data_IF_555978500130
#
_entry.id   IF_555978500130
#
_cell.length_a   1.000
_cell.length_b   1.000
_cell.length_c   1.000
_cell.angle_alpha   90.00
_cell.angle_beta   90.00
_cell.angle_gamma   90.00
#
_symmetry.space_group_name_H-M   'P 1'
#
loop_
_entity.id
_entity.type
_entity.pdbx_description
1 polymer ?
#
# COMPACT_ATOMS: atom_id res chain seq x y z
N UNK A 1 -45.38 21.39 23.20
CA UNK A 1 -45.56 20.40 22.26
C UNK A 1 -44.71 19.69 21.39
N UNK A 2 -44.30 20.02 21.00
CA UNK A 2 -44.08 20.25 19.92
C UNK A 2 -42.62 20.31 19.60
N UNK A 3 -41.82 20.82 20.65
CA UNK A 3 -40.78 20.69 21.01
C UNK A 3 -40.20 19.59 20.90
N UNK A 4 -40.29 18.84 21.09
CA UNK A 4 -39.74 17.32 21.17
C UNK A 4 -39.14 17.00 19.49
N UNK A 5 -39.94 17.25 18.79
CA UNK A 5 -39.06 16.99 17.81
C UNK A 5 -37.98 17.21 17.06
N UNK A 6 -37.75 18.29 17.87
CA UNK A 6 -36.34 18.64 17.24
C UNK A 6 -35.61 17.45 17.96
N UNK A 7 -35.33 16.98 19.12
CA UNK A 7 -34.64 16.12 19.59
C UNK A 7 -34.02 14.91 18.53
N UNK A 8 -35.49 14.85 17.76
CA UNK A 8 -35.04 13.42 16.70
C UNK A 8 -34.13 13.76 16.17
N UNK A 9 -33.79 14.95 15.56
CA UNK A 9 -32.84 14.91 14.39
C UNK A 9 -31.23 15.11 14.77
N UNK A 10 -31.17 15.24 15.89
CA UNK A 10 -29.97 14.93 16.49
C UNK A 10 -29.50 13.56 16.56
N UNK A 11 -30.49 12.61 16.81
CA UNK A 11 -30.39 11.42 17.07
C UNK A 11 -29.81 10.49 15.34
N UNK A 12 -30.44 11.58 14.46
CA UNK A 12 -30.21 10.94 13.07
C UNK A 12 -28.84 11.06 12.74
N UNK A 13 -28.16 12.33 13.21
CA UNK A 13 -26.80 12.79 12.83
C UNK A 13 -25.86 11.55 13.37
N UNK A 14 -26.07 11.21 14.65
CA UNK A 14 -25.20 10.18 15.62
C UNK A 14 -25.48 8.66 14.84
N UNK A 15 -26.30 8.58 13.92
CA UNK A 15 -25.93 7.64 12.91
C UNK A 15 -25.26 7.45 11.92
N UNK A 16 -25.45 8.47 11.11
CA UNK A 16 -24.73 9.29 10.20
C UNK A 16 -22.78 8.57 10.23
N UNK A 17 -22.47 9.53 11.98
CA UNK A 17 -21.21 9.07 11.90
C UNK A 17 -20.66 7.72 12.29
N UNK A 18 -21.63 6.57 13.16
CA UNK A 18 -21.30 5.33 13.46
C UNK A 18 -20.93 4.93 12.08
N UNK A 19 -21.86 4.84 11.06
CA UNK A 19 -21.70 4.40 9.51
C UNK A 19 -20.80 4.60 8.62
N UNK A 20 -20.29 5.97 8.92
CA UNK A 20 -19.07 6.79 7.79
C UNK A 20 -17.81 6.19 8.04
N UNK A 21 -17.74 5.54 9.74
CA UNK A 21 -16.30 5.70 9.97
C UNK A 21 -15.42 4.89 8.54
N UNK A 22 -14.48 6.23 8.60
CA UNK A 22 -13.82 5.74 7.95
C UNK A 22 -12.67 4.62 7.91
N UNK A 23 -12.16 3.84 6.73
CA UNK A 23 -11.20 2.57 6.49
C UNK A 23 -9.54 3.47 6.49
N UNK A 24 -8.53 3.44 7.23
CA UNK A 24 -7.66 3.86 6.78
C UNK A 24 -6.93 3.24 5.54
N UNK A 25 -6.50 5.29 5.13
CA UNK A 25 -5.81 4.77 3.65
C UNK A 25 -4.70 3.71 3.96
N UNK A 26 -4.04 3.63 2.51
CA UNK A 26 -2.76 2.61 2.58
C UNK A 26 -1.84 3.18 3.46
N UNK A 27 -1.09 4.33 3.80
CA UNK A 27 0.04 5.00 4.46
C UNK A 27 -0.62 4.88 5.89
N UNK A 28 -1.77 4.84 6.24
CA UNK A 28 -1.71 4.64 7.67
C UNK A 28 -1.73 3.09 7.88
N UNK A 29 -2.60 2.34 7.43
CA UNK A 29 -2.35 1.23 6.81
C UNK A 29 -0.83 0.25 7.42
N UNK A 30 0.04 0.57 6.67
CA UNK A 30 1.31 0.23 6.72
C UNK A 30 1.71 1.09 7.99
N UNK A 31 1.70 1.71 8.45
CA UNK A 31 2.28 2.49 9.68
C UNK A 31 1.09 1.22 10.74
N UNK A 32 -0.17 1.05 10.91
CA UNK A 32 -0.87 0.77 11.92
C UNK A 32 -0.10 -1.03 12.04
N UNK A 33 0.43 -1.79 10.75
CA UNK A 33 0.60 -2.71 10.67
C UNK A 33 2.45 -2.94 11.55
N UNK A 34 3.12 -2.41 11.69
CA UNK A 34 4.04 -2.14 12.94
C UNK A 34 5.36 -2.72 11.78
N UNK A 35 4.98 -3.34 10.74
CA UNK A 35 5.79 -4.37 9.90
C UNK A 35 6.90 -3.20 8.43
N UNK A 36 6.22 -2.40 8.74
CA UNK A 36 6.44 -1.42 7.58
C UNK A 36 7.45 -0.27 8.05
N UNK A 37 7.83 -0.39 9.02
CA UNK A 37 8.56 1.17 9.51
C UNK A 37 9.47 1.32 8.12
N UNK A 38 10.50 0.73 7.74
CA UNK A 38 11.30 1.21 6.95
C UNK A 38 10.59 1.55 5.34
N UNK A 39 9.83 0.71 5.06
CA UNK A 39 8.61 1.28 3.90
C UNK A 39 7.83 2.76 4.05
N UNK A 40 7.80 2.57 5.12
CA UNK A 40 7.20 3.95 5.59
C UNK A 40 7.97 5.70 5.87
N UNK A 41 9.15 4.92 6.44
CA UNK A 41 10.02 6.22 6.45
C UNK A 41 10.70 6.01 4.55
N UNK A 42 11.11 5.15 3.94
CA UNK A 42 11.19 5.59 2.60
C UNK A 42 10.37 6.57 1.60
N UNK A 43 9.21 5.89 2.10
CA UNK A 43 7.97 6.75 1.02
C UNK A 43 7.83 8.20 1.89
N UNK A 44 8.50 8.68 2.90
CA UNK A 44 8.75 10.02 3.47
C UNK A 44 9.61 10.30 3.14
N UNK A 45 10.78 9.98 2.77
CA UNK A 45 11.48 10.14 2.24
C UNK A 45 11.96 10.16 0.74
N UNK A 46 10.92 9.70 -0.08
CA UNK A 46 10.55 10.18 -1.63
C UNK A 46 10.26 10.87 -1.65
N UNK A 47 8.96 11.71 -0.48
CA UNK A 47 7.93 12.26 -0.61
C UNK A 47 6.58 11.82 -1.35
N UNK A 48 6.50 10.79 -1.05
CA UNK A 48 5.16 9.91 -2.08
C UNK A 48 4.27 9.47 -0.70
N UNK A 49 4.14 10.31 0.35
CA UNK A 49 3.21 10.29 1.32
C UNK A 49 1.58 10.89 1.10
N UNK A 50 1.74 11.83 -0.20
CA UNK A 50 0.52 12.60 -0.08
C UNK A 50 0.17 11.72 -1.51
N UNK A 51 1.19 11.11 -2.38
CA UNK A 51 0.71 10.44 -3.47
C UNK A 51 -0.25 9.09 -3.24
N UNK A 52 0.32 8.34 -2.13
CA UNK A 52 -0.05 7.32 -1.43
C UNK A 52 -1.78 7.40 -0.67
N UNK A 53 -1.88 8.59 -0.43
CA UNK A 53 -2.81 8.89 0.63
C UNK A 53 -3.63 9.95 -0.58
N UNK A 54 -3.75 9.73 -1.55
CA UNK A 54 -4.57 10.26 -2.71
C UNK A 54 -5.38 9.66 -2.81
N UNK A 55 -6.53 9.61 -4.22
CA UNK A 55 -8.11 9.60 -4.12
C UNK A 55 -7.88 7.71 -5.14
N UNK A 56 -6.35 7.54 -5.46
CA UNK A 56 -6.38 6.26 -6.05
C UNK A 56 -7.32 5.43 -6.71
N UNK A 57 -8.00 4.00 -7.03
CA UNK A 57 -7.11 2.97 -6.21
C UNK A 57 -5.71 2.63 -6.52
N UNK A 58 -5.44 2.10 -5.46
CA UNK A 58 -3.87 1.04 -5.60
C UNK A 58 -3.45 0.19 -5.20
N UNK A 59 -2.82 -0.34 -5.96
CA UNK A 59 -1.82 -1.28 -5.45
C UNK A 59 -1.10 -1.43 -4.83
N UNK A 60 -0.92 -1.54 -3.94
CA UNK A 60 1.11 -1.49 -3.56
C UNK A 60 1.26 -3.03 -2.49
N UNK A 61 2.66 -3.60 -3.47
CA UNK A 61 3.41 -4.46 -3.11
C UNK A 61 4.10 -4.05 -1.85
N UNK A 62 3.87 -4.31 -0.52
CA UNK A 62 4.58 -3.84 0.55
C UNK A 62 5.45 -4.88 1.07
N UNK A 63 7.00 -4.23 1.09
CA UNK A 63 8.07 -5.76 1.45
C UNK A 63 8.11 -4.81 3.10
N UNK A 64 7.84 -5.35 3.59
CA UNK A 64 8.39 -6.27 5.64
C UNK A 64 9.87 -5.28 5.71
N UNK A 65 10.11 -5.19 6.93
CA UNK A 65 11.54 -4.73 7.36
C UNK A 65 12.20 -5.96 6.95
N UNK A 66 12.02 -7.42 6.96
CA UNK A 66 12.75 -8.07 6.89
C UNK A 66 12.98 -8.37 5.48
N UNK A 67 12.17 -7.89 4.85
CA UNK A 67 12.34 -8.28 2.89
C UNK A 67 13.38 -6.76 2.53
N UNK A 68 13.35 -5.86 3.68
CA UNK A 68 14.49 -4.47 3.51
C UNK A 68 15.96 -5.30 4.14
N UNK A 69 15.41 -6.07 5.01
CA UNK A 69 16.81 -6.31 5.56
C UNK A 69 18.02 -7.57 4.37
N UNK A 70 17.00 -8.26 3.37
CA UNK A 70 17.67 -9.25 2.64
C UNK A 70 18.43 -8.56 1.40
N UNK A 71 18.41 -6.95 1.88
CA UNK A 71 19.29 -6.23 0.80
C UNK A 71 20.94 -6.20 1.26
N UNK A 72 21.81 -5.57 0.48
CA UNK A 72 22.99 -5.58 0.96
C UNK A 72 22.87 -4.36 1.69
N UNK A 73 23.88 -4.60 2.83
CA UNK A 73 24.50 -3.87 4.27
C UNK A 73 24.68 -2.43 3.17
N UNK A 74 23.75 -1.38 3.92
CA UNK A 74 23.96 0.21 3.24
C UNK A 74 23.38 0.72 2.14
N UNK A 75 22.35 -1.03 1.76
CA UNK A 75 21.28 -0.26 0.69
C UNK A 75 20.51 1.28 0.81
N UNK A 76 19.39 0.26 2.16
CA UNK A 76 18.45 1.37 2.40
C UNK A 76 18.92 2.23 2.86
N UNK A 77 20.14 2.29 3.76
CA UNK A 77 20.66 3.91 4.23
C UNK A 77 20.79 4.97 2.89
N UNK A 78 21.68 4.21 2.34
CA UNK A 78 21.87 4.90 0.71
C UNK A 78 20.86 5.32 0.31
N UNK A 79 19.63 4.77 0.33
CA UNK A 79 18.51 4.89 -0.48
C UNK A 79 17.70 6.51 0.02
N UNK A 80 17.77 5.66 1.46
CA UNK A 80 17.07 7.00 1.83
C UNK A 80 17.42 8.40 2.27
N UNK A 81 19.00 8.63 1.58
CA UNK A 81 19.59 9.73 1.34
C UNK A 81 19.27 11.12 0.31
N UNK A 82 19.11 12.15 0.76
CA UNK A 82 17.92 12.77 -0.40
C UNK A 82 18.51 13.02 -1.64
N UNK A 83 19.93 12.85 -1.64
CA UNK A 83 21.04 12.72 -3.30
C UNK A 83 20.19 11.44 -3.56
N UNK A 84 19.35 10.56 -3.14
CA UNK A 84 19.46 9.15 -4.19
C UNK A 84 17.60 9.01 -3.87
N UNK A 85 17.17 10.41 -3.64
CA UNK A 85 16.02 10.72 -3.63
C UNK A 85 15.06 10.07 -4.84
N UNK A 86 15.63 10.27 -6.25
CA UNK A 86 14.72 10.11 -7.12
C UNK A 86 14.62 8.36 -7.50
N UNK A 87 15.56 7.91 -7.13
CA UNK A 87 16.03 6.30 -7.32
C UNK A 87 14.61 5.71 -6.38
N UNK A 88 14.98 6.09 -5.38
CA UNK A 88 13.88 5.38 -4.09
C UNK A 88 12.78 6.29 -4.53
N UNK A 89 12.44 6.80 -5.54
CA UNK A 89 10.79 6.81 -5.16
C UNK A 89 10.64 6.17 -6.65
N UNK A 90 11.43 5.98 -7.73
CA UNK A 90 11.24 5.00 -8.86
C UNK A 90 10.92 3.80 -8.18
N UNK A 91 11.88 3.20 -7.40
CA UNK A 91 11.85 1.85 -6.53
C UNK A 91 10.34 1.41 -6.02
N UNK A 92 9.70 2.87 -5.46
CA UNK A 92 8.81 3.49 -4.89
C UNK A 92 7.46 3.14 -5.73
N UNK A 93 7.71 3.43 -6.23
CA UNK A 93 6.38 3.75 -7.56
C UNK A 93 6.53 2.50 -7.92
N UNK A 94 7.39 1.55 -8.34
CA UNK A 94 7.72 0.11 -8.95
C UNK A 94 7.22 -0.89 -8.39
N UNK A 95 6.44 -0.38 -6.32
CA UNK A 95 5.87 -1.24 -5.50
C UNK A 95 4.38 -1.27 -6.21
N UNK A 96 3.72 0.00 -6.60
CA UNK A 96 2.60 0.28 -6.98
C UNK A 96 2.25 -0.16 -8.37
N UNK A 97 1.09 -0.44 -8.07
CA UNK A 97 0.05 -0.47 -9.49
C UNK A 97 -0.97 0.02 -9.39
N UNK A 98 -1.50 0.83 -10.53
CA UNK A 98 -2.80 1.60 -10.66
C UNK A 98 -3.90 0.90 -10.64
N UNK A 99 -5.03 0.74 -9.90
CA UNK A 99 -6.13 0.07 -9.85
C UNK A 99 -6.39 -0.46 -8.56
N UNK A 100 -7.43 -1.39 -8.47
CA UNK A 100 -7.38 -2.16 -7.01
C UNK A 100 -7.25 -3.66 -7.80
N UNK A 101 -6.30 -4.16 -7.52
CA UNK A 101 -5.33 -5.87 -7.86
C UNK A 101 -6.17 -6.45 -6.64
N UNK A 102 -6.65 -7.32 -6.08
CA UNK A 102 -7.33 -8.52 -5.42
C UNK A 102 -6.38 -9.81 -5.86
N UNK A 103 -5.36 -10.66 -5.03
CA UNK A 103 -4.94 -11.88 -5.68
C UNK A 103 -5.40 -12.70 -6.91
N UNK A 104 -7.00 -12.52 -6.39
CA UNK A 104 -7.30 -13.34 -7.69
C UNK A 104 -6.91 -12.67 -8.74
N UNK A 105 -7.22 -11.60 -8.73
CA UNK A 105 -7.38 -11.04 -10.51
C UNK A 105 -5.71 -10.68 -10.54
N UNK A 106 -4.85 -10.84 -9.78
CA UNK A 106 -3.86 -10.84 -9.96
C UNK A 106 -2.87 -12.33 -10.49
N UNK A 107 -3.21 -13.40 -9.79
CA UNK A 107 -3.73 -14.81 -10.46
C UNK A 107 -3.89 -14.95 -12.12
N UNK A 108 -4.78 -14.07 -12.30
CA UNK A 108 -5.59 -14.30 -13.61
C UNK A 108 -4.31 -13.40 -14.20
N UNK A 109 -3.67 -12.74 -14.17
CA UNK A 109 -2.69 -11.58 -15.30
C UNK A 109 -1.39 -12.46 -15.09
N UNK A 110 -0.50 -12.34 -16.05
CA UNK A 110 0.52 -12.65 -16.34
C UNK A 110 1.93 -11.37 -16.10
N UNK A 111 1.22 -9.93 -16.10
CA UNK A 111 2.04 -9.18 -15.55
C UNK A 111 0.96 -8.07 -15.09
N UNK A 112 1.73 -6.83 -14.81
CA UNK A 112 1.24 -5.83 -14.40
C UNK A 112 1.87 -4.53 -14.72
N UNK A 113 1.61 -3.14 -14.94
CA UNK A 113 2.31 -1.91 -15.31
C UNK A 113 2.28 -1.25 -13.60
N UNK A 114 3.27 -0.90 -13.46
CA UNK A 114 3.62 -0.17 -12.38
C UNK A 114 3.10 1.71 -12.50
N UNK A 115 3.20 1.96 -11.65
CA UNK A 115 3.21 3.47 -11.24
C UNK A 115 4.49 4.30 -12.01
N UNK A 116 5.58 3.50 -11.62
CA UNK A 116 6.92 3.95 -12.36
C UNK A 116 6.53 3.26 -14.03
N UNK A 117 6.06 2.68 -14.62
CA UNK A 117 6.18 2.28 -15.98
C UNK A 117 6.69 1.29 -16.33
N UNK A 118 6.90 0.40 -15.41
CA UNK A 118 7.58 -0.48 -15.73
C UNK A 118 6.72 -1.81 -15.28
N UNK A 119 7.28 -3.02 -16.33
CA UNK A 119 6.40 -3.96 -15.53
C UNK A 119 6.49 -5.19 -14.52
N UNK A 120 5.37 -5.57 -13.97
CA UNK A 120 5.55 -6.31 -12.82
C UNK A 120 5.21 -7.44 -13.06
N UNK A 121 5.78 -9.06 -13.05
CA UNK A 121 5.48 -10.15 -13.47
C UNK A 121 4.84 -10.68 -12.41
N UNK A 122 3.94 -11.43 -12.83
CA UNK A 122 2.76 -12.28 -11.64
C UNK A 122 2.73 -13.41 -11.89
N UNK A 123 3.05 -14.32 -10.75
CA UNK A 123 2.72 -15.70 -10.95
C UNK A 123 2.43 -16.17 -10.14
N UNK A 124 0.74 -17.15 -10.39
CA UNK A 124 0.57 -17.65 -8.96
C UNK A 124 1.37 -19.03 -8.50
N UNK A 125 1.18 -19.22 -7.45
CA UNK A 125 2.76 -20.29 -6.47
C UNK A 125 1.89 -20.86 -5.51
N UNK A 126 1.33 -22.08 -6.22
CA UNK A 126 0.15 -22.48 -5.20
C UNK A 126 -0.53 -21.68 -4.34
N UNK A 127 -1.14 -21.69 -3.15
CA UNK A 127 -2.34 -20.64 -2.55
C UNK A 127 -1.94 -19.34 -2.89
N UNK A 128 -0.39 -18.93 -3.35
CA UNK A 128 0.12 -17.47 -3.23
C UNK A 128 0.29 -17.25 -4.35
N UNK A 129 0.92 -16.13 -4.73
CA UNK A 129 1.07 -14.94 -5.73
C UNK A 129 3.24 -14.96 -5.60
N UNK A 130 3.84 -15.08 -6.54
CA UNK A 130 5.52 -14.57 -6.80
C UNK A 130 4.95 -13.10 -7.58
N UNK A 131 5.64 -12.36 -6.75
CA UNK A 131 6.07 -10.84 -7.83
C UNK A 131 7.55 -10.58 -8.23
N UNK A 132 7.33 -11.07 -9.40
CA UNK A 132 8.50 -11.43 -10.07
C UNK A 132 9.18 -11.90 -8.87
N UNK A 133 10.56 -11.99 -8.53
CA UNK A 133 11.45 -12.95 -7.26
C UNK A 133 11.00 -13.01 -5.79
N UNK A 134 10.00 -12.02 -5.77
CA UNK A 134 9.00 -11.99 -4.64
C UNK A 134 7.89 -12.87 -3.98
N UNK A 135 7.99 -13.61 -3.20
CA UNK A 135 6.62 -14.28 -2.81
C UNK A 135 5.66 -13.11 -1.68
N UNK A 136 4.25 -13.09 -2.28
CA UNK A 136 3.22 -12.38 -1.42
C UNK A 136 3.40 -13.72 -0.38
N UNK A 137 2.97 -12.66 1.31
CA UNK A 137 3.43 -13.69 2.25
C UNK A 137 1.61 -13.36 3.00
N UNK A 138 1.26 -12.10 2.68
CA UNK A 138 -0.31 -11.66 2.86
C UNK A 138 -0.71 -10.93 2.06
N UNK A 139 -2.21 -11.43 1.96
CA UNK A 139 -2.56 -10.36 0.29
C UNK A 139 -3.97 -9.71 0.74
N UNK A 140 -4.58 -8.99 -0.01
CA UNK A 140 -5.70 -8.71 -0.06
C UNK A 140 -5.86 -8.09 1.34
N UNK A 141 -5.56 -6.74 1.84
CA UNK A 141 -4.93 -5.96 2.95
C UNK A 141 -5.73 -4.89 2.39
N UNK A 142 -7.20 -4.88 2.58
CA UNK A 142 -8.27 -3.29 2.20
C UNK A 142 -8.07 -1.96 2.70
N UNK A 143 -7.83 -1.26 2.01
CA UNK A 143 -7.65 0.46 2.34
C UNK A 143 -8.85 0.97 2.36
N UNK A 144 -8.55 2.07 2.23
CA UNK A 144 -10.01 3.24 1.93
C UNK A 144 -9.13 3.60 0.36
N UNK A 145 -8.09 3.69 0.20
CA UNK A 145 -7.95 4.22 -1.01
C UNK A 145 -6.83 2.91 -1.73
N UNK A 146 -7.03 1.92 -1.77
CA UNK A 146 -6.33 1.03 -2.11
C UNK A 146 -6.43 -0.80 -1.86
N UNK A 147 -5.47 -1.57 -2.31
CA UNK A 147 -4.85 -2.92 -1.51
C UNK A 147 -3.78 -2.77 -1.57
N UNK A 148 -3.31 -3.79 -0.26
CA UNK A 148 -1.95 -3.49 -0.11
C UNK A 148 -1.49 -5.54 -0.22
N UNK A 149 -0.73 -5.88 -0.58
CA UNK A 149 -0.36 -7.16 -0.36
C UNK A 149 0.82 -6.99 0.39
N UNK A 150 1.37 -8.31 1.10
CA UNK A 150 2.71 -7.98 1.55
C UNK A 150 3.61 -8.81 0.99
N UNK A 151 5.14 -8.32 0.82
CA UNK A 151 5.65 -8.93 0.19
C UNK A 151 7.42 -9.59 0.61
N UNK A 152 7.84 -10.35 0.92
CA UNK A 152 9.09 -10.74 1.31
C UNK A 152 10.35 -10.41 0.59
N UNK A 153 10.21 -9.68 -0.30
CA UNK A 153 11.54 -9.05 -1.17
C UNK A 153 11.47 -8.20 -1.44
N UNK A 154 12.12 -6.78 -1.47
CA UNK A 154 12.06 -5.51 -2.05
C UNK A 154 12.32 -5.54 -3.76
N UNK A 155 10.83 -5.25 -4.45
CA UNK A 155 11.02 -5.30 -5.70
C UNK A 155 11.90 -4.08 -6.46
N UNK A 156 12.82 -4.29 -7.09
CA UNK A 156 14.00 -3.41 -7.86
C UNK A 156 13.48 -3.71 -9.55
N UNK A 157 13.34 -2.92 -9.97
CA UNK A 157 13.43 -2.47 -11.40
C UNK A 157 15.22 -2.32 -12.19
#
# INVERSE_FOLDING_TARGET
MKKIIASFTSLLMLASFLSGAPKKDIVDTAVGAGSFKTLVAAVKAAGLVDTLKGEGPFTVFAPTDEAFAKLPKGTVESLLKPENKKKLASILTYHVVPGKVKAKKAAKLDSAKSVNGSEITIKPSGKTLMINKSKVVKADIITSNGIIHVIDTVLIP
#
